data_IF_444500608346
#
_entry.id   IF_444500608346
#
_cell.length_a   1.000
_cell.length_b   1.000
_cell.length_c   1.000
_cell.angle_alpha   90.00
_cell.angle_beta   90.00
_cell.angle_gamma   90.00
#
_symmetry.space_group_name_H-M   'P 1'
#
loop_
_entity.id
_entity.type
_entity.pdbx_description
1 polymer ?
#
# COMPACT_ATOMS: atom_id res chain seq x y z
N UNK A 1 8.00 13.25 -24.41
CA UNK A 1 7.71 14.60 -23.50
C UNK A 1 5.70 14.57 -23.69
N UNK A 2 5.20 13.72 -22.79
CA UNK A 2 3.62 13.94 -22.95
C UNK A 2 3.17 15.28 -22.20
N UNK A 3 2.70 15.55 -22.94
CA UNK A 3 2.16 17.01 -22.21
C UNK A 3 0.99 16.82 -21.00
N UNK A 4 0.65 16.55 -19.61
CA UNK A 4 -0.11 17.22 -18.98
C UNK A 4 -0.90 17.68 -19.21
N UNK A 5 -2.68 17.08 -18.98
CA UNK A 5 -3.67 18.09 -19.40
C UNK A 5 -3.44 19.03 -18.62
N UNK A 6 -3.87 20.12 -19.01
CA UNK A 6 -4.37 21.56 -17.92
C UNK A 6 -4.87 21.54 -16.30
N UNK A 7 -6.04 20.42 -16.90
CA UNK A 7 -7.05 19.71 -15.25
C UNK A 7 -5.85 19.36 -14.30
N UNK A 8 -4.80 19.09 -14.59
CA UNK A 8 -3.96 18.43 -13.21
C UNK A 8 -3.54 19.47 -12.64
N UNK A 9 -3.31 21.09 -13.44
CA UNK A 9 -2.19 22.00 -13.09
C UNK A 9 -3.54 22.83 -11.78
N UNK A 10 -4.77 22.65 -12.34
CA UNK A 10 -6.18 23.23 -11.54
C UNK A 10 -6.42 22.42 -10.31
N UNK A 11 -6.18 20.87 -9.85
CA UNK A 11 -5.76 20.06 -8.84
C UNK A 11 -4.58 20.21 -8.18
N UNK A 12 -3.91 21.35 -8.76
CA UNK A 12 -2.68 21.67 -7.51
C UNK A 12 -2.77 22.74 -6.71
N UNK A 13 -3.60 23.27 -7.66
CA UNK A 13 -4.56 24.73 -6.53
C UNK A 13 -5.00 24.41 -5.24
N UNK A 14 -5.26 22.83 -4.96
CA UNK A 14 -6.21 22.60 -3.17
C UNK A 14 -5.11 21.65 -3.69
N UNK A 15 -4.23 21.04 -3.89
CA UNK A 15 -3.14 19.76 -3.36
C UNK A 15 -3.38 20.22 -2.26
N UNK A 16 -3.94 19.26 -1.18
CA UNK A 16 -3.55 19.19 0.12
C UNK A 16 -2.30 18.63 0.36
N UNK A 17 -1.38 19.53 1.09
CA UNK A 17 -0.08 19.23 0.50
C UNK A 17 0.76 17.77 1.08
N UNK A 18 0.81 17.43 -0.71
CA UNK A 18 1.50 16.21 -0.30
C UNK A 18 2.75 16.42 0.75
N UNK A 19 2.33 15.80 1.83
CA UNK A 19 3.26 16.26 2.61
C UNK A 19 4.58 15.50 2.31
N UNK A 20 5.53 16.31 2.26
CA UNK A 20 7.11 15.88 1.61
C UNK A 20 7.32 14.40 2.06
N UNK A 21 7.17 13.29 1.22
CA UNK A 21 7.40 11.88 1.58
C UNK A 21 8.92 12.12 1.97
N UNK A 22 9.20 12.23 3.22
CA UNK A 22 10.85 12.82 3.26
C UNK A 22 11.62 12.16 2.76
N UNK A 23 12.36 13.01 2.53
CA UNK A 23 13.43 12.43 1.38
C UNK A 23 14.40 11.47 1.81
N UNK A 24 13.99 10.76 2.83
CA UNK A 24 15.16 9.71 3.43
C UNK A 24 13.96 9.03 4.21
N UNK A 25 12.53 8.58 4.25
CA UNK A 25 12.05 7.46 4.56
C UNK A 25 12.96 6.31 5.14
N UNK A 26 12.98 5.92 6.17
CA UNK A 26 13.52 4.17 6.47
C UNK A 26 13.19 3.72 7.98
N UNK A 27 12.89 2.77 7.83
CA UNK A 27 12.69 1.37 8.80
C UNK A 27 10.55 1.66 9.15
N UNK A 28 10.35 2.27 8.03
CA UNK A 28 9.14 2.70 7.79
C UNK A 28 7.58 1.12 7.00
N UNK A 29 6.38 1.55 7.55
CA UNK A 29 5.95 0.65 6.85
C UNK A 29 5.40 1.12 5.59
N UNK A 30 5.20 0.32 4.54
CA UNK A 30 4.10 0.91 3.70
C UNK A 30 2.68 0.36 3.20
N UNK A 31 2.06 0.86 3.40
CA UNK A 31 0.47 0.45 3.29
C UNK A 31 -0.41 0.52 2.63
N UNK A 32 -0.37 -0.37 1.21
CA UNK A 32 -0.95 -0.15 -0.31
C UNK A 32 -2.76 -0.50 -0.18
N UNK A 33 -3.13 0.22 -0.29
CA UNK A 33 -4.38 0.61 -0.59
C UNK A 33 -5.13 0.47 1.05
N UNK A 34 -5.80 2.03 1.79
CA UNK A 34 -5.92 1.68 3.29
C UNK A 34 -7.84 1.57 3.15
N UNK A 35 -7.62 0.66 2.67
CA UNK A 35 -8.97 -0.18 2.58
C UNK A 35 -9.83 -0.38 3.77
N UNK A 36 -10.89 -0.91 3.97
CA UNK A 36 -11.30 -1.46 5.61
C UNK A 36 -10.28 -2.31 6.47
N UNK A 37 -9.63 -2.89 5.64
CA UNK A 37 -8.64 -3.94 6.29
C UNK A 37 -6.93 -3.05 6.43
N UNK A 38 -6.83 -2.25 5.19
CA UNK A 38 -5.82 -1.28 5.21
C UNK A 38 -6.06 -0.52 6.29
N UNK A 39 -6.81 0.43 6.97
CA UNK A 39 -7.25 1.32 8.07
C UNK A 39 -6.39 0.46 9.50
N UNK A 40 -6.60 -0.51 9.93
CA UNK A 40 -5.98 -1.72 10.77
C UNK A 40 -4.37 -1.31 11.02
N UNK A 41 -3.85 -1.87 9.70
CA UNK A 41 -2.44 -1.64 9.25
C UNK A 41 -1.96 0.14 9.75
N UNK A 42 -2.88 0.87 9.03
CA UNK A 42 -2.23 2.08 9.87
C UNK A 42 -2.23 2.84 10.79
N UNK A 43 -3.53 2.33 11.67
CA UNK A 43 -3.54 2.86 13.15
C UNK A 43 -3.03 1.96 14.45
N UNK A 44 -2.77 1.13 14.29
CA UNK A 44 -2.07 0.16 15.04
C UNK A 44 -0.06 1.03 15.16
N UNK A 45 0.45 0.58 13.98
CA UNK A 45 1.73 1.09 13.78
C UNK A 45 1.65 2.88 14.20
N UNK A 46 0.93 3.34 13.94
CA UNK A 46 0.22 4.66 14.43
C UNK A 46 0.51 4.92 15.73
N UNK A 47 -0.04 4.43 16.75
CA UNK A 47 -0.48 4.64 18.26
C UNK A 47 0.58 4.04 18.53
N UNK A 48 2.00 3.22 17.88
CA UNK A 48 3.24 2.59 18.60
C UNK A 48 4.32 3.95 17.64
N UNK A 49 3.94 5.12 17.51
CA UNK A 49 4.88 6.01 17.01
C UNK A 49 5.54 5.30 15.50
N UNK A 50 5.45 4.11 14.88
CA UNK A 50 5.87 3.49 13.90
C UNK A 50 6.26 4.59 12.79
N UNK A 51 7.18 4.87 12.24
CA UNK A 51 6.70 5.70 10.45
C UNK A 51 5.67 4.84 9.94
N UNK A 52 5.13 5.58 8.67
CA UNK A 52 3.98 4.62 8.26
C UNK A 52 4.09 5.65 6.61
N UNK A 53 4.18 5.13 5.71
CA UNK A 53 3.71 5.43 4.47
C UNK A 53 2.26 4.73 3.44
N UNK A 54 1.08 5.42 3.56
CA UNK A 54 0.02 5.00 2.97
C UNK A 54 -0.47 5.14 0.81
N UNK A 55 -0.14 4.36 0.13
CA UNK A 55 -0.31 4.82 -1.54
C UNK A 55 -2.24 4.22 -1.27
N UNK A 56 -2.55 4.93 -1.72
CA UNK A 56 -4.08 5.51 -2.22
C UNK A 56 -4.91 5.96 -3.44
N UNK A 57 -5.62 4.90 -4.19
CA UNK A 57 -6.28 5.69 -4.85
C UNK A 57 -7.39 6.33 -5.34
N UNK A 58 -8.13 6.08 -4.32
CA UNK A 58 -9.14 6.57 -3.62
C UNK A 58 -8.96 7.87 -2.94
N UNK A 59 -9.50 9.11 -4.04
CA UNK A 59 -8.93 10.33 -3.30
C UNK A 59 -9.72 11.01 -2.49
N UNK A 60 -10.96 10.32 -1.83
CA UNK A 60 -12.03 10.86 -0.45
C UNK A 60 -11.35 10.27 1.07
N UNK A 61 -10.48 8.79 0.61
CA UNK A 61 -9.53 8.27 1.46
C UNK A 61 -8.32 9.08 1.90
N UNK A 62 -7.57 9.58 0.87
CA UNK A 62 -6.26 10.26 0.61
C UNK A 62 -6.68 11.61 1.64
N UNK A 63 -7.80 12.42 1.51
CA UNK A 63 -7.77 13.57 2.36
C UNK A 63 -8.43 13.33 3.57
N UNK A 64 -8.98 12.25 4.05
CA UNK A 64 -9.15 11.61 5.59
C UNK A 64 -7.81 11.24 5.72
N UNK A 65 -6.95 10.42 5.56
CA UNK A 65 -6.14 10.02 5.93
C UNK A 65 -4.89 11.50 6.08
N UNK A 66 -4.94 12.28 5.46
CA UNK A 66 -3.85 14.06 5.66
C UNK A 66 -4.58 14.47 6.34
N UNK A 67 -5.90 14.57 6.61
CA UNK A 67 -6.41 15.27 8.17
C UNK A 67 -6.33 14.54 8.95
N UNK A 68 -5.81 13.23 9.29
CA UNK A 68 -5.17 12.66 10.77
C UNK A 68 -3.89 12.91 10.55
N UNK A 69 -3.22 13.34 9.27
CA UNK A 69 -1.95 13.69 9.57
C UNK A 69 -0.69 12.49 9.48
N UNK A 70 -1.69 11.22 8.43
CA UNK A 70 -0.89 10.45 7.57
C UNK A 70 -0.27 10.70 6.46
N UNK A 71 1.06 10.41 6.02
CA UNK A 71 2.07 10.53 5.29
C UNK A 71 1.18 9.62 4.02
N UNK A 72 0.70 9.71 2.91
CA UNK A 72 0.11 9.53 1.94
C UNK A 72 0.34 9.70 1.33
N UNK A 73 0.43 8.56 -0.52
CA UNK A 73 0.64 9.23 -1.84
C UNK A 73 -0.49 8.78 -2.21
N UNK A 74 -0.61 10.03 -2.93
CA UNK A 74 -2.30 9.19 -4.29
C UNK A 74 -1.64 8.48 -5.30
N UNK A 75 -1.87 7.77 -5.69
CA UNK A 75 -1.72 6.94 -6.92
C UNK A 75 -2.00 5.36 -7.07
N UNK A 76 -1.91 4.64 -8.28
CA UNK A 76 -2.18 3.51 -8.54
C UNK A 76 -0.95 2.58 -8.24
N UNK A 77 -0.88 1.91 -6.86
CA UNK A 77 0.40 1.11 -6.54
C UNK A 77 1.13 -0.01 -7.94
N UNK A 78 0.19 -0.20 -8.78
CA UNK A 78 0.53 -1.41 -9.86
C UNK A 78 1.40 -0.82 -10.75
N UNK A 79 1.00 0.85 -10.96
CA UNK A 79 2.19 1.87 -11.69
C UNK A 79 3.39 1.66 -10.43
N UNK A 80 4.51 1.19 -11.50
CA UNK A 80 6.10 1.27 -11.18
C UNK A 80 6.65 2.72 -10.94
N UNK A 81 5.86 3.41 -11.11
CA UNK A 81 6.31 5.14 -10.98
C UNK A 81 5.72 5.86 -9.51
N UNK A 82 4.49 5.18 -9.20
CA UNK A 82 4.43 5.30 -7.77
C UNK A 82 5.07 4.70 -6.85
N UNK A 83 5.25 3.28 -7.11
CA UNK A 83 6.29 2.59 -6.09
C UNK A 83 7.37 3.22 -5.77
N UNK A 84 8.37 3.42 -7.03
CA UNK A 84 9.35 3.80 -6.72
C UNK A 84 9.51 5.62 -5.50
N UNK A 85 8.39 6.35 -5.53
CA UNK A 85 8.62 6.99 -4.40
C UNK A 85 8.43 6.22 -3.30
N UNK A 86 8.20 5.36 -2.55
CA UNK A 86 7.80 5.22 -1.55
C UNK A 86 8.81 4.25 -0.65
N UNK A 87 10.32 4.14 -1.21
CA UNK A 87 11.62 3.83 -0.55
C UNK A 87 11.44 2.59 0.04
N UNK A 88 11.04 1.64 -0.78
CA UNK A 88 10.68 0.06 -0.65
C UNK A 88 12.18 -0.74 -0.38
N UNK A 89 13.17 -0.59 -1.00
CA UNK A 89 14.31 -1.36 -0.30
C UNK A 89 15.00 -0.57 1.21
N UNK A 90 13.99 0.62 1.58
CA UNK A 90 14.59 0.95 2.78
C UNK A 90 13.05 1.08 3.90
N UNK A 91 11.82 0.02 3.56
CA UNK A 91 10.81 -0.40 3.99
C UNK A 91 11.13 -1.09 5.25
N UNK A 92 10.29 -1.30 6.28
CA UNK A 92 10.58 -2.64 7.31
C UNK A 92 9.57 -3.46 6.64
N UNK A 93 8.48 -3.29 6.17
CA UNK A 93 7.59 -4.20 5.95
C UNK A 93 6.52 -3.60 4.84
N UNK A 94 5.98 -4.22 3.74
CA UNK A 94 4.90 -3.68 2.91
C UNK A 94 3.69 -4.42 3.10
N UNK A 95 3.03 -3.72 3.03
CA UNK A 95 1.26 -4.44 3.57
C UNK A 95 0.40 -4.01 1.90
N UNK A 96 0.27 -5.36 1.71
CA UNK A 96 -0.83 -4.80 0.48
C UNK A 96 -2.08 -5.64 0.24
N UNK A 97 -3.78 -4.58 0.88
CA UNK A 97 -4.35 -4.72 0.95
C UNK A 97 -5.57 -4.97 -0.27
N UNK A 98 -5.07 -4.50 -1.37
CA UNK A 98 -6.10 -4.39 -2.47
C UNK A 98 -6.47 -5.71 -2.77
N UNK A 99 -8.05 -5.73 -3.14
CA UNK A 99 -8.86 -6.47 -2.82
C UNK A 99 -9.04 -7.23 -4.69
N UNK A 100 -8.15 -6.08 -5.68
CA UNK A 100 -7.99 -6.64 -6.52
C UNK A 100 -7.10 -7.56 -7.07
N UNK A 101 -7.23 -8.56 -7.85
CA UNK A 101 -7.10 -9.92 -7.75
C UNK A 101 -5.87 -10.29 -9.51
N UNK A 102 -5.90 -8.66 -9.78
CA UNK A 102 -4.83 -8.50 -11.30
C UNK A 102 -4.01 -7.69 -10.46
N UNK A 103 -4.29 -6.50 -9.35
CA UNK A 103 -3.09 -5.77 -9.26
C UNK A 103 -2.17 -6.17 -7.87
N UNK A 104 -2.94 -6.77 -7.06
CA UNK A 104 -2.33 -7.47 -6.31
C UNK A 104 -1.14 -8.31 -6.52
N UNK A 105 -1.17 -9.30 -7.24
CA UNK A 105 -0.28 -9.76 -7.93
C UNK A 105 1.09 -9.29 -8.31
N UNK A 106 0.75 -7.88 -9.00
CA UNK A 106 1.51 -6.88 -9.52
C UNK A 106 2.64 -5.95 -8.76
N UNK A 107 1.92 -5.78 -7.93
CA UNK A 107 1.77 -5.10 -6.56
C UNK A 107 3.29 -5.45 -6.07
N UNK A 108 2.89 -7.50 -6.02
CA UNK A 108 4.18 -8.10 -4.91
C UNK A 108 4.93 -8.49 -5.42
N UNK A 109 4.68 -8.76 -7.19
CA UNK A 109 6.21 -8.96 -8.25
C UNK A 109 7.13 -8.07 -8.09
N UNK A 110 6.51 -6.87 -8.29
CA UNK A 110 7.08 -5.14 -8.45
C UNK A 110 8.07 -5.20 -7.12
N UNK A 111 7.58 -5.35 -6.06
CA UNK A 111 7.76 -5.21 -4.67
C UNK A 111 8.84 -5.91 -4.72
N UNK A 112 8.59 -7.44 -4.86
CA UNK A 112 9.98 -8.50 -4.53
C UNK A 112 10.79 -8.44 -5.22
N UNK A 113 11.06 -7.98 -6.35
CA UNK A 113 11.97 -7.69 -7.81
C UNK A 113 12.86 -6.40 -7.00
N UNK A 114 12.33 -5.05 -6.71
CA UNK A 114 12.89 -4.17 -6.20
C UNK A 114 13.61 -4.08 -4.63
N UNK A 115 12.54 -5.10 -3.57
CA UNK A 115 13.15 -5.08 -2.41
C UNK A 115 12.62 -6.44 -1.86
N UNK A 116 13.76 -7.43 -2.68
CA UNK A 116 13.70 -8.71 -2.07
C UNK A 116 13.91 -9.16 -0.69
N UNK A 117 14.66 -8.49 0.11
CA UNK A 117 14.44 -8.22 1.61
C UNK A 117 13.78 -7.68 2.17
N UNK A 118 12.61 -6.67 1.82
CA UNK A 118 11.24 -6.34 2.48
C UNK A 118 10.83 -7.64 2.57
N UNK A 119 9.57 -7.57 3.81
CA UNK A 119 8.83 -8.56 4.54
C UNK A 119 7.24 -7.88 3.87
N UNK A 120 6.84 -8.84 2.85
CA UNK A 120 5.69 -8.44 1.76
C UNK A 120 4.73 -9.41 2.42
N UNK A 121 3.63 -8.86 3.05
CA UNK A 121 2.41 -8.81 3.63
C UNK A 121 0.76 -8.72 2.96
N UNK A 122 0.74 -9.78 1.84
CA UNK A 122 -0.65 -9.92 1.61
C UNK A 122 -1.85 -10.39 1.85
N UNK A 123 -3.16 -9.39 1.48
CA UNK A 123 -4.88 -10.07 1.31
C UNK A 123 -4.80 -10.77 0.25
N UNK A 124 -4.86 -12.12 0.35
CA UNK A 124 -5.70 -12.74 -0.70
C UNK A 124 -7.30 -12.41 -0.96
N UNK A 125 -7.57 -12.09 -2.12
CA UNK A 125 -9.47 -12.63 -2.47
C UNK A 125 -9.86 -13.69 -2.59
N UNK A 126 -8.87 -14.79 -3.17
CA UNK A 126 -9.43 -15.72 -3.40
C UNK A 126 -8.34 -16.75 -2.82
N UNK A 127 -8.59 -18.23 -2.72
CA UNK A 127 -8.01 -19.26 -2.31
C UNK A 127 -7.07 -19.52 -3.57
N UNK A 128 -6.97 -19.26 -4.81
CA UNK A 128 -6.11 -19.44 -5.76
C UNK A 128 -5.04 -18.42 -5.98
N UNK A 129 -6.04 -17.26 -5.09
CA UNK A 129 -5.06 -15.95 -4.98
C UNK A 129 -3.75 -16.60 -4.33
N UNK A 130 -4.15 -17.07 -3.36
CA UNK A 130 -3.48 -17.48 -2.45
C UNK A 130 -1.87 -17.80 -2.94
N UNK A 131 -2.07 -18.87 -3.07
CA UNK A 131 -1.30 -19.98 -4.11
C UNK A 131 0.10 -18.94 -4.87
N UNK A 132 -0.51 -18.32 -5.80
CA UNK A 132 -0.08 -17.27 -6.70
C UNK A 132 1.02 -16.42 -6.00
N UNK A 133 0.15 -16.06 -4.77
CA UNK A 133 0.45 -14.43 -4.32
C UNK A 133 1.80 -15.09 -3.22
N UNK A 134 2.20 -16.15 -2.86
CA UNK A 134 2.89 -16.96 -2.70
C UNK A 134 4.46 -17.25 -3.67
N UNK A 135 3.83 -17.79 -4.83
CA UNK A 135 5.02 -17.67 -5.95
C UNK A 135 5.71 -16.84 -6.36
N UNK A 136 4.98 -15.07 -5.99
CA UNK A 136 5.40 -14.18 -6.55
C UNK A 136 6.16 -13.21 -5.14
N UNK A 137 6.45 -13.80 -4.26
CA UNK A 137 7.79 -13.20 -3.60
C UNK A 137 6.95 -13.22 -1.88
N UNK A 138 5.30 -13.11 -1.58
CA UNK A 138 5.15 -12.34 -0.53
C UNK A 138 5.48 -13.76 0.07
N UNK A 139 5.81 -13.13 1.46
CA UNK A 139 6.17 -14.11 2.36
C UNK A 139 4.80 -14.23 3.64
N UNK A 140 3.98 -13.30 3.41
CA UNK A 140 3.02 -13.44 3.97
C UNK A 140 1.67 -13.37 3.51
N UNK A 141 0.60 -14.44 3.37
CA UNK A 141 -0.83 -14.22 2.37
C UNK A 141 -1.63 -14.81 3.44
N UNK A 142 -2.62 -13.43 3.82
CA UNK A 142 -3.79 -13.66 4.71
C UNK A 142 -4.67 -13.92 3.84
N UNK A 143 -5.74 -14.98 4.31
CA UNK A 143 -7.15 -15.15 3.22
C UNK A 143 -8.28 -15.30 4.31
N UNK A 144 -8.98 -13.79 4.24
CA UNK A 144 -9.77 -13.68 5.69
C UNK A 144 -10.95 -15.02 5.67
N UNK A 145 -11.63 -15.56 4.40
CA UNK A 145 -12.28 -16.34 4.52
C UNK A 145 -11.41 -17.73 4.95
N UNK A 146 -10.65 -18.31 5.49
CA UNK A 146 -10.06 -19.28 6.27
C UNK A 146 -10.15 -19.01 7.81
N UNK A 147 -9.91 -18.02 8.15
CA UNK A 147 -10.06 -17.90 9.77
C UNK A 147 -11.72 -17.69 10.40
N UNK A 148 -12.84 -17.77 9.35
CA UNK A 148 -13.55 -18.21 10.31
C UNK A 148 -14.22 -19.68 10.16
N UNK A 149 -13.73 -20.49 9.70
CA UNK A 149 -14.26 -22.15 9.57
C UNK A 149 -13.55 -22.77 11.03
N UNK A 150 -12.95 -22.31 11.59
CA UNK A 150 -12.26 -23.14 12.57
C UNK A 150 -13.04 -22.42 14.18
N UNK A 151 -13.86 -22.18 14.49
CA UNK A 151 -14.63 -21.45 15.43
C UNK A 151 -15.98 -22.69 15.44
N UNK A 152 -16.07 -23.49 15.47
CA UNK A 152 -17.23 -24.91 15.31
C UNK A 152 -17.06 -25.98 15.19
N UNK A 153 -16.03 -26.29 16.32
CA UNK A 153 -16.21 -27.76 16.59
C UNK A 153 -16.92 -27.67 18.59
#
# INVERSE_FOLDING_TARGET
MRKVPAFWSLLDRHSPAQAPVAESLRDHVVVIACGRVGQHFVNVPGHLGLPRLVVEQDIGRVMELERQGVPTLYGDAANSDILSRVHLKQAHAVIVTLPDEAAAPIVVATTHDDAPDAPIIVRAATQKGVHRLFALGAQHVIYPKLEGGLEMT
#
